data_IF_703486092110
#
_entry.id   IF_703486092110
#
_cell.length_a   1.000
_cell.length_b   1.000
_cell.length_c   1.000
_cell.angle_alpha   90.00
_cell.angle_beta   90.00
_cell.angle_gamma   90.00
#
_symmetry.space_group_name_H-M   'P 1'
#
loop_
_entity.id
_entity.type
_entity.pdbx_description
1 polymer ?
#
# COMPACT_ATOMS: atom_id res chain seq x y z
N UNK A 1 -2.53 3.11 -17.69
CA UNK A 1 -3.46 2.85 -16.66
C UNK A 1 -3.04 4.74 -16.18
N UNK A 2 -4.22 5.57 -15.16
CA UNK A 2 -4.38 6.58 -15.34
C UNK A 2 -4.07 6.25 -13.47
N UNK A 3 -3.48 6.94 -12.73
CA UNK A 3 -2.88 7.02 -11.14
C UNK A 3 -4.03 7.62 -10.47
N UNK A 4 -4.04 6.82 -9.35
CA UNK A 4 -5.31 7.95 -8.37
C UNK A 4 -4.56 8.87 -7.86
N UNK A 5 -5.38 9.81 -7.43
CA UNK A 5 -5.28 11.18 -6.69
C UNK A 5 -3.77 10.98 -5.82
N UNK A 6 -3.88 9.80 -5.34
CA UNK A 6 -3.29 9.02 -3.98
C UNK A 6 -1.87 9.08 -4.52
N UNK A 7 -1.85 7.95 -5.65
CA UNK A 7 -0.48 7.77 -6.57
C UNK A 7 -0.04 8.80 -7.27
N UNK A 8 -0.57 10.15 -7.53
CA UNK A 8 -0.23 10.89 -8.54
C UNK A 8 0.22 11.89 -7.17
N UNK A 9 0.07 12.22 -6.10
CA UNK A 9 0.69 13.01 -5.04
C UNK A 9 2.18 12.39 -4.38
N UNK A 10 2.20 10.54 -4.33
CA UNK A 10 3.37 9.90 -4.27
C UNK A 10 4.24 10.49 -5.67
N UNK A 11 3.97 9.88 -6.66
CA UNK A 11 4.72 10.33 -7.74
C UNK A 11 5.24 11.38 -7.82
N UNK A 12 4.75 12.76 -7.81
CA UNK A 12 5.17 14.20 -7.64
C UNK A 12 6.14 13.92 -6.81
N UNK A 13 5.99 13.75 -5.38
CA UNK A 13 7.27 13.94 -4.13
C UNK A 13 8.42 13.24 -5.08
N UNK A 14 7.96 11.91 -5.31
CA UNK A 14 9.37 10.81 -5.39
C UNK A 14 10.11 11.82 -6.87
N UNK A 15 9.83 11.97 -7.41
CA UNK A 15 10.10 13.17 -8.54
C UNK A 15 10.57 14.21 -8.30
N UNK A 16 9.94 15.18 -7.57
CA UNK A 16 10.44 16.32 -7.18
C UNK A 16 11.52 16.09 -6.21
N UNK A 17 12.06 15.22 -5.61
CA UNK A 17 13.04 14.75 -4.66
C UNK A 17 14.03 13.83 -5.78
N UNK A 18 14.00 14.01 -6.80
CA UNK A 18 14.49 12.58 -7.65
C UNK A 18 14.92 11.51 -6.87
N UNK A 19 13.92 10.44 -6.70
CA UNK A 19 13.74 9.11 -5.99
C UNK A 19 13.74 8.74 -7.10
N UNK A 20 14.87 7.59 -7.27
CA UNK A 20 14.60 6.29 -8.15
C UNK A 20 13.01 5.26 -7.77
N UNK A 21 12.55 5.47 -8.40
CA UNK A 21 11.43 4.25 -7.70
C UNK A 21 10.37 3.83 -9.15
N UNK A 22 9.78 2.58 -9.29
CA UNK A 22 8.91 1.92 -10.14
C UNK A 22 7.34 1.71 -9.70
N UNK A 23 6.48 1.80 -10.21
CA UNK A 23 4.82 1.78 -10.13
C UNK A 23 4.96 0.25 -10.24
N UNK A 24 3.74 -0.04 -9.62
CA UNK A 24 3.25 -1.22 -10.53
C UNK A 24 3.99 -2.65 -10.18
N UNK A 25 5.29 -2.21 -9.18
CA UNK A 25 6.37 -3.40 -9.21
C UNK A 25 5.70 -4.87 -8.82
N UNK A 26 6.23 -5.66 -9.42
CA UNK A 26 5.81 -7.34 -9.05
C UNK A 26 6.61 -7.96 -8.62
N UNK A 27 6.80 -9.16 -7.64
CA UNK A 27 7.60 -10.09 -8.05
C UNK A 27 7.38 -11.40 -8.71
N UNK A 28 8.38 -11.79 -8.92
CA UNK A 28 8.07 -13.14 -9.54
C UNK A 28 7.09 -14.63 -8.75
N UNK A 29 7.63 -14.78 -7.73
CA UNK A 29 7.32 -15.69 -6.83
C UNK A 29 5.98 -14.45 -5.85
N UNK A 30 5.66 -14.14 -6.17
CA UNK A 30 4.46 -13.31 -4.95
C UNK A 30 3.13 -13.38 -6.00
N UNK A 31 2.19 -14.31 -5.56
CA UNK A 31 1.15 -14.41 -6.18
C UNK A 31 -0.40 -14.34 -5.63
N UNK A 32 -1.23 -14.10 -6.00
CA UNK A 32 -2.75 -14.89 -5.67
C UNK A 32 -2.47 -15.67 -5.52
N UNK A 33 -3.88 -16.47 -5.09
CA UNK A 33 -4.49 -17.72 -4.55
C UNK A 33 -4.79 -17.96 -6.72
N UNK A 34 -5.16 -17.28 -6.72
CA UNK A 34 -5.87 -17.16 -7.87
C UNK A 34 -4.15 -17.64 -9.23
N UNK A 35 -3.38 -17.03 -9.27
CA UNK A 35 -2.12 -17.05 -9.93
C UNK A 35 -1.54 -15.87 -10.46
N UNK A 36 -2.54 -14.83 -9.50
CA UNK A 36 -2.22 -13.41 -10.21
C UNK A 36 -0.86 -12.50 -9.41
N UNK A 37 0.21 -12.07 -10.67
CA UNK A 37 1.34 -11.39 -9.62
C UNK A 37 0.30 -10.42 -8.76
N UNK A 38 1.06 -9.81 -7.77
CA UNK A 38 0.23 -9.24 -6.63
C UNK A 38 1.49 -8.11 -6.84
N UNK A 39 1.00 -6.98 -7.10
CA UNK A 39 1.68 -5.37 -7.29
C UNK A 39 1.40 -4.59 -6.30
N UNK A 40 2.76 -3.90 -6.15
CA UNK A 40 2.91 -2.94 -4.94
C UNK A 40 3.19 -1.42 -5.83
N UNK A 41 2.16 -0.25 -5.36
CA UNK A 41 2.49 0.71 -6.09
C UNK A 41 3.41 1.00 -6.13
N UNK A 42 4.42 1.12 -5.78
CA UNK A 42 5.83 1.78 -5.69
C UNK A 42 6.60 1.15 -5.11
N UNK A 43 7.85 0.49 -6.06
CA UNK A 43 9.29 0.21 -5.58
C UNK A 43 10.30 0.91 -5.27
N UNK A 44 10.78 1.58 -4.51
CA UNK A 44 12.24 2.40 -3.89
C UNK A 44 13.47 1.75 -4.11
N UNK A 45 14.27 2.06 -5.03
CA UNK A 45 15.60 1.80 -5.18
C UNK A 45 16.34 2.61 -4.38
N UNK A 46 17.67 1.87 -4.55
CA UNK A 46 19.50 2.49 -3.86
C UNK A 46 20.08 1.66 -4.82
N UNK A 47 21.04 1.91 -5.93
CA UNK A 47 22.36 1.12 -6.36
C UNK A 47 21.62 0.46 -7.10
N UNK A 48 20.37 0.06 -7.22
CA UNK A 48 19.87 -1.06 -8.05
C UNK A 48 19.23 -1.93 -7.12
N UNK A 49 19.28 -1.97 -5.90
CA UNK A 49 18.59 -2.63 -4.65
C UNK A 49 17.58 -2.00 -4.52
N UNK A 50 16.21 -2.72 -4.39
CA UNK A 50 14.96 -2.45 -3.30
C UNK A 50 15.55 -2.19 -2.19
N UNK A 51 14.89 -0.60 -1.64
CA UNK A 51 15.15 -0.22 -0.42
C UNK A 51 13.57 -0.41 0.40
N UNK A 52 12.68 0.05 0.09
CA UNK A 52 11.01 -0.07 0.10
C UNK A 52 10.57 -0.36 -0.70
N UNK A 53 9.33 -0.50 -0.34
CA UNK A 53 7.98 -0.89 -1.32
C UNK A 53 7.00 0.26 -0.34
N UNK A 54 6.00 0.98 -1.33
CA UNK A 54 4.71 1.84 -0.74
C UNK A 54 3.43 0.94 -1.41
N UNK A 55 2.60 1.29 -0.19
CA UNK A 55 1.27 0.63 -1.05
C UNK A 55 0.40 2.24 -0.66
N UNK A 56 -0.33 2.96 -1.37
CA UNK A 56 -1.69 3.72 -0.94
C UNK A 56 -3.07 3.18 -1.18
N UNK A 57 -3.63 3.29 -0.09
CA UNK A 57 -4.77 2.33 0.32
C UNK A 57 -5.82 3.34 0.52
N UNK A 58 -6.76 3.20 -0.70
CA UNK A 58 -8.13 3.69 -1.09
C UNK A 58 -8.97 3.36 0.13
N UNK A 59 -10.05 3.88 0.53
CA UNK A 59 -11.09 3.76 1.77
C UNK A 59 -11.92 1.98 1.49
N UNK A 60 -11.72 1.96 0.18
CA UNK A 60 -12.31 0.35 -0.09
C UNK A 60 -11.04 -1.07 0.39
N UNK A 61 -10.20 -0.51 0.95
CA UNK A 61 -9.33 -1.47 1.66
C UNK A 61 -9.88 -1.63 3.01
N UNK A 62 -10.64 -0.61 3.60
CA UNK A 62 -10.96 -0.70 4.80
C UNK A 62 -11.92 -1.10 5.26
N UNK A 63 -13.25 -0.59 4.60
CA UNK A 63 -14.67 -0.48 4.57
C UNK A 63 -15.11 -1.50 3.37
N UNK A 64 -16.17 -2.19 3.41
CA UNK A 64 -17.05 -3.14 2.32
C UNK A 64 -18.05 -2.06 2.28
N UNK A 65 -17.88 -1.35 0.82
CA UNK A 65 -18.82 -0.78 0.09
C UNK A 65 -19.56 -1.04 -1.13
N UNK A 66 -20.88 -1.52 -1.66
CA UNK A 66 -21.28 -1.93 -2.65
C UNK A 66 -20.76 -0.93 -4.07
N UNK A 67 -20.46 0.20 -3.54
CA UNK A 67 -19.85 1.07 -4.79
C UNK A 67 -18.43 0.61 -4.91
N UNK A 68 -17.53 0.21 -4.13
CA UNK A 68 -16.17 0.29 -3.97
C UNK A 68 -15.68 -0.84 -4.64
N UNK A 69 -16.65 -1.98 -3.77
CA UNK A 69 -16.27 -3.74 -3.72
C UNK A 69 -17.77 -3.68 -3.79
N UNK A 70 -18.17 -4.38 -5.29
CA UNK A 70 -19.47 -5.13 -6.09
C UNK A 70 -20.31 -5.95 -4.63
N UNK A 71 -19.17 -7.32 -4.22
CA UNK A 71 -19.68 -8.07 -3.38
C UNK A 71 -18.67 -8.30 -1.93
N UNK A 72 -19.22 -8.93 -1.03
CA UNK A 72 -18.23 -9.40 0.69
C UNK A 72 -16.99 -9.98 -0.27
N UNK A 73 -17.57 -11.02 -0.80
CA UNK A 73 -16.09 -11.72 -1.72
C UNK A 73 -14.90 -11.00 -2.42
N UNK A 74 -15.44 -9.82 -2.59
CA UNK A 74 -14.69 -9.24 -3.67
C UNK A 74 -13.46 -8.09 -2.76
N UNK A 75 -14.00 -7.71 -1.53
CA UNK A 75 -13.69 -7.06 -0.09
C UNK A 75 -12.58 -8.06 0.38
N UNK A 76 -12.98 -9.42 0.54
CA UNK A 76 -12.12 -10.30 1.33
C UNK A 76 -11.27 -10.35 0.72
N UNK A 77 -10.81 -11.04 -0.34
CA UNK A 77 -9.87 -10.84 -1.81
C UNK A 77 -9.02 -9.77 -1.38
N UNK A 78 -9.66 -8.30 -1.57
CA UNK A 78 -8.26 -7.60 -1.74
C UNK A 78 -7.91 -7.75 -0.20
N UNK A 79 -8.73 -7.88 1.35
CA UNK A 79 -8.18 -7.91 2.21
C UNK A 79 -6.86 -9.14 2.55
N UNK A 80 -6.87 -10.42 1.32
CA UNK A 80 -6.19 -11.15 1.80
C UNK A 80 -5.01 -11.02 0.89
N UNK A 81 -4.58 -10.39 -0.13
CA UNK A 81 -3.78 -9.89 -0.92
C UNK A 81 -3.25 -8.96 -0.09
N UNK A 82 -3.94 -7.86 0.32
CA UNK A 82 -2.91 -7.17 1.02
C UNK A 82 -2.33 -7.81 2.45
N UNK A 83 -2.50 -8.72 2.73
CA UNK A 83 -2.17 -9.41 3.89
C UNK A 83 -0.63 -10.37 2.98
N UNK A 84 -0.97 -11.12 1.90
CA UNK A 84 0.04 -11.58 1.64
C UNK A 84 1.31 -10.38 1.04
N UNK A 85 0.66 -9.06 0.72
CA UNK A 85 2.17 -8.09 0.74
C UNK A 85 2.37 -8.08 1.64
N UNK A 86 1.93 -8.19 3.00
CA UNK A 86 2.51 -7.97 4.39
C UNK A 86 3.44 -8.88 4.70
N UNK A 87 3.16 -9.95 4.38
CA UNK A 87 3.55 -11.34 4.62
C UNK A 87 5.10 -11.31 4.32
N UNK A 88 4.91 -11.15 2.85
CA UNK A 88 6.13 -11.02 1.45
C UNK A 88 7.39 -10.06 2.30
N UNK A 89 6.88 -9.00 2.53
CA UNK A 89 7.31 -7.97 2.91
C UNK A 89 8.22 -7.95 4.06
N UNK A 90 7.35 -8.78 5.14
CA UNK A 90 8.17 -8.91 6.28
C UNK A 90 8.97 -10.36 5.99
N UNK A 91 8.34 -11.15 5.65
CA UNK A 91 9.75 -12.36 5.34
C UNK A 91 10.33 -11.98 4.33
N UNK A 92 10.99 -10.94 3.60
CA UNK A 92 11.83 -10.58 2.56
C UNK A 92 13.00 -9.20 3.76
N UNK A 93 12.25 -9.14 4.75
CA UNK A 93 13.07 -8.49 5.39
C UNK A 93 13.24 -6.51 4.63
N UNK A 94 12.18 -7.03 3.60
CA UNK A 94 11.47 -5.55 2.66
C UNK A 94 10.80 -4.63 3.71
N UNK A 95 11.20 -3.41 3.65
CA UNK A 95 10.31 -2.37 4.28
C UNK A 95 9.19 -2.00 3.38
N UNK A 96 7.89 -1.98 4.10
CA UNK A 96 6.73 -1.87 3.18
C UNK A 96 5.90 -0.52 3.88
N UNK A 97 5.29 0.65 3.43
CA UNK A 97 4.92 1.34 3.91
C UNK A 97 3.37 1.49 3.36
N UNK A 98 2.63 1.80 4.13
CA UNK A 98 0.99 1.57 3.79
C UNK A 98 0.34 2.84 4.30
N UNK A 99 -0.02 3.47 3.19
CA UNK A 99 0.08 5.34 3.21
C UNK A 99 -1.84 4.80 3.55
N UNK A 100 -2.73 5.37 4.31
CA UNK A 100 -4.21 5.46 4.07
C UNK A 100 -4.26 6.53 3.30
N UNK A 101 -5.62 6.92 2.37
CA UNK A 101 -6.00 7.43 1.96
C UNK A 101 -6.60 9.33 2.66
N UNK A 102 -6.88 9.08 3.70
CA UNK A 102 -7.02 10.12 4.79
C UNK A 102 -5.77 10.58 5.05
N UNK A 103 -4.88 10.02 4.93
CA UNK A 103 -3.44 11.21 5.22
C UNK A 103 -2.64 11.44 4.36
N UNK A 104 -3.27 11.38 2.87
CA UNK A 104 -3.44 12.06 1.93
C UNK A 104 -2.63 13.48 1.74
N UNK A 105 -3.49 14.45 2.71
CA UNK A 105 -3.05 16.01 2.61
C UNK A 105 -1.68 16.04 3.17
N UNK A 106 -1.21 14.96 3.76
CA UNK A 106 -0.06 15.32 5.14
C UNK A 106 1.56 14.86 4.36
N UNK A 107 0.99 14.57 3.58
CA UNK A 107 2.41 13.82 2.05
C UNK A 107 2.77 15.12 1.68
N UNK A 108 3.73 15.82 1.61
CA UNK A 108 4.58 16.62 1.22
C UNK A 108 6.09 16.58 0.46
N UNK A 109 6.78 15.55 1.10
CA UNK A 109 8.06 15.31 0.87
C UNK A 109 8.58 13.45 1.22
N UNK A 110 9.03 13.26 0.71
CA UNK A 110 10.03 11.71 0.92
C UNK A 110 9.97 11.44 2.24
N UNK A 111 10.43 12.14 3.31
CA UNK A 111 10.31 11.63 4.50
C UNK A 111 8.98 11.32 5.50
N UNK A 112 7.76 11.98 4.59
CA UNK A 112 6.42 11.59 4.95
C UNK A 112 5.84 10.42 4.39
N UNK A 113 6.63 9.87 3.44
CA UNK A 113 6.17 8.90 2.55
C UNK A 113 7.10 7.54 3.19
N UNK A 114 7.89 7.18 4.17
CA UNK A 114 8.73 6.72 4.46
C UNK A 114 8.86 6.71 6.57
N UNK A 115 7.84 7.63 6.88
CA UNK A 115 7.22 7.17 7.78
C UNK A 115 6.89 6.45 9.09
N UNK A 116 7.58 6.31 9.97
CA UNK A 116 7.26 4.87 10.59
C UNK A 116 6.16 4.38 10.87
N UNK A 117 5.01 5.55 11.12
CA UNK A 117 3.64 5.26 11.66
C UNK A 117 2.92 4.46 10.23
N UNK A 118 3.63 4.40 9.07
CA UNK A 118 2.76 3.73 7.96
C UNK A 118 4.02 2.35 8.07
N UNK A 119 4.55 1.87 8.53
CA UNK A 119 5.52 0.95 8.40
C UNK A 119 4.60 -0.54 8.84
N UNK A 120 4.78 -1.39 8.22
CA UNK A 120 4.01 -2.62 8.26
C UNK A 120 5.10 -3.29 9.07
N UNK A 121 4.62 -3.81 10.95
CA UNK A 121 5.24 -4.28 11.57
C UNK A 121 4.65 -5.58 11.46
N UNK A 122 3.80 -6.47 11.09
CA UNK A 122 2.65 -7.57 11.27
C UNK A 122 1.79 -7.71 9.91
N UNK A 123 1.62 -8.52 9.93
CA UNK A 123 0.74 -9.03 8.59
C UNK A 123 -0.75 -8.49 9.00
N UNK A 124 -1.12 -8.29 10.06
CA UNK A 124 -2.31 -7.34 10.39
C UNK A 124 -2.45 -6.60 10.30
N UNK A 125 -1.57 -5.52 9.71
CA UNK A 125 -1.13 -4.20 9.91
C UNK A 125 -2.39 -2.91 9.44
N UNK A 126 -3.03 -3.68 8.33
CA UNK A 126 -3.99 -3.25 7.28
C UNK A 126 -5.24 -3.11 8.31
N UNK A 127 -4.94 -4.59 9.08
CA UNK A 127 -6.97 -4.82 9.54
C UNK A 127 -7.01 -4.22 10.94
N UNK A 128 -5.73 -4.00 11.89
CA UNK A 128 -5.75 -3.22 12.37
C UNK A 128 -6.18 -1.28 12.35
N UNK A 129 -5.40 -1.19 11.42
CA UNK A 129 -5.52 0.41 10.71
C UNK A 129 -7.42 0.35 10.38
N UNK A 130 -7.95 -0.51 10.20
CA UNK A 130 -9.53 -0.91 9.84
C UNK A 130 -10.15 -0.39 11.42
N UNK A 131 -10.05 -1.47 12.19
CA UNK A 131 -10.20 -1.69 13.40
C UNK A 131 -10.19 -0.29 14.35
N UNK A 132 -9.15 0.65 14.35
CA UNK A 132 -9.25 1.56 14.87
C UNK A 132 -9.71 2.73 14.35
N UNK A 133 -9.63 2.87 12.95
CA UNK A 133 -10.83 3.68 11.90
C UNK A 133 -12.60 3.42 12.53
N UNK A 134 -12.62 2.28 12.36
CA UNK A 134 -14.40 2.08 13.03
C UNK A 134 -14.52 2.37 14.25
N UNK A 135 -13.24 2.70 15.46
CA UNK A 135 -13.42 2.65 16.41
C UNK A 135 -13.86 4.19 17.23
N UNK A 136 -12.53 5.12 15.92
CA UNK A 136 -12.54 6.27 15.76
C UNK A 136 -14.10 7.43 15.57
N UNK A 137 -14.59 6.49 14.67
CA UNK A 137 -15.80 7.15 13.71
C UNK A 137 -15.63 7.84 13.14
N UNK A 138 -14.19 7.84 12.36
CA UNK A 138 -13.57 8.66 11.11
C UNK A 138 -14.12 7.88 9.39
N UNK A 139 -14.72 6.60 9.76
CA UNK A 139 -15.51 6.18 8.59
C UNK A 139 -16.06 6.79 7.51
#
# INVERSE_FOLDING_TARGET
>A
MKASQGEQRIINILKKEKKKFEREYSFSNLKSYKGRKLRFDFALFEEDKIISLIEFQGRQHYIYNKHFTKTSAQFLYRQEMDLRKCQYALANNIPLYCIPYYDLDKLNKYEDLINPKYLVKNKWHNHNVAFDLRKSKKL
#
